data_IF_624600509025
#
_entry.id   IF_624600509025
#
_cell.length_a   1.000
_cell.length_b   1.000
_cell.length_c   1.000
_cell.angle_alpha   90.00
_cell.angle_beta   90.00
_cell.angle_gamma   90.00
#
_symmetry.space_group_name_H-M   'P 1'
#
loop_
_entity.id
_entity.type
_entity.pdbx_description
1 polymer ?
#
# COMPACT_ATOMS: atom_id res chain seq x y z
N UNK A 1 30.97 -11.26 13.29
CA UNK A 1 29.94 -11.16 13.01
C UNK A 1 29.81 -11.08 11.50
N UNK A 2 29.32 -12.23 10.96
CA UNK A 2 28.92 -12.01 9.44
C UNK A 2 27.80 -11.18 9.41
N UNK A 3 27.73 -9.42 8.58
CA UNK A 3 26.38 -9.12 8.46
C UNK A 3 26.33 -9.55 7.23
N UNK A 4 25.09 -10.87 7.09
CA UNK A 4 24.22 -10.77 6.49
C UNK A 4 23.50 -9.58 5.72
N UNK A 5 24.40 -9.62 4.90
CA UNK A 5 23.53 -8.37 3.47
C UNK A 5 21.73 -8.79 3.65
N UNK A 6 21.08 -8.07 4.27
CA UNK A 6 19.44 -8.56 3.74
C UNK A 6 19.35 -7.47 2.46
N UNK A 7 19.08 -8.09 1.38
CA UNK A 7 18.29 -7.73 0.55
C UNK A 7 17.05 -7.03 0.54
N UNK A 8 16.95 -6.02 -0.19
CA UNK A 8 16.08 -5.22 0.09
C UNK A 8 14.81 -5.71 -0.70
N UNK A 9 13.05 -5.93 -0.02
CA UNK A 9 12.45 -6.76 -0.65
C UNK A 9 11.37 -5.86 -0.76
N UNK A 10 10.48 -4.96 -1.66
CA UNK A 10 9.78 -4.02 -1.34
C UNK A 10 8.50 -5.06 -2.17
N UNK A 11 7.19 -4.28 -2.21
CA UNK A 11 6.26 -4.87 -3.58
C UNK A 11 5.00 -3.64 -3.64
N UNK A 12 4.10 -3.48 -4.63
CA UNK A 12 3.28 -3.02 -4.79
C UNK A 12 2.18 -3.53 -4.79
N UNK A 13 0.53 -3.23 -4.10
CA UNK A 13 -0.26 -4.56 -3.35
C UNK A 13 -1.19 -3.68 -3.74
N UNK A 14 -1.86 -3.67 -5.01
CA UNK A 14 -3.07 -2.88 -5.90
C UNK A 14 -4.25 -3.87 -5.37
N UNK A 15 -5.68 -3.34 -4.38
CA UNK A 15 -7.16 -3.78 -4.55
C UNK A 15 -7.62 -3.70 -6.32
N UNK A 16 -7.93 -4.91 -6.67
CA UNK A 16 -8.62 -4.69 -7.84
C UNK A 16 -10.38 -4.37 -8.10
N UNK A 17 -10.44 -3.41 -7.30
CA UNK A 17 -11.83 -2.95 -7.08
C UNK A 17 -11.97 -2.09 -8.25
N UNK A 18 -11.38 -1.23 -8.53
CA UNK A 18 -10.90 -0.53 -10.05
C UNK A 18 -9.94 -0.82 -10.87
N UNK A 19 -9.65 0.20 -12.61
CA UNK A 19 -8.78 -0.08 -12.83
C UNK A 19 -8.22 0.99 -11.83
N UNK A 20 -6.17 1.36 -12.56
CA UNK A 20 -5.43 1.65 -11.40
C UNK A 20 -5.86 4.11 -12.02
N UNK A 21 -5.16 4.10 -11.08
CA UNK A 21 -5.49 6.02 -11.45
C UNK A 21 -4.27 6.40 -11.06
N UNK A 22 -4.11 7.69 -11.47
CA UNK A 22 -2.69 8.37 -11.26
C UNK A 22 -2.23 8.22 -9.38
N UNK A 23 -3.24 8.53 -8.86
CA UNK A 23 -2.51 8.14 -7.38
C UNK A 23 -1.92 7.10 -7.54
N UNK A 24 -2.51 5.79 -7.39
CA UNK A 24 -2.36 4.71 -7.69
C UNK A 24 -0.63 4.36 -8.50
N UNK A 25 -0.16 5.31 -9.18
CA UNK A 25 0.69 5.71 -10.61
C UNK A 25 1.93 5.87 -9.51
N UNK A 26 1.78 6.63 -8.64
CA UNK A 26 2.96 7.47 -7.41
C UNK A 26 3.21 6.31 -7.00
N UNK A 27 2.18 5.80 -6.15
CA UNK A 27 2.63 4.63 -5.33
C UNK A 27 3.28 3.42 -6.02
N UNK A 28 3.00 3.05 -7.28
CA UNK A 28 3.61 2.14 -7.72
C UNK A 28 5.46 2.62 -8.51
N UNK A 29 5.02 3.85 -9.04
CA UNK A 29 6.49 4.65 -9.19
C UNK A 29 7.16 4.13 -8.15
N UNK A 30 6.79 5.31 -7.02
CA UNK A 30 8.06 4.97 -5.98
C UNK A 30 8.30 4.10 -4.82
N UNK A 31 7.46 3.02 -4.75
CA UNK A 31 7.51 1.47 -4.43
C UNK A 31 8.99 1.00 -5.04
N UNK A 32 8.63 0.92 -6.69
CA UNK A 32 9.49 0.29 -7.19
C UNK A 32 10.97 1.14 -8.19
N UNK A 33 10.86 2.48 -7.72
CA UNK A 33 12.59 3.07 -7.37
C UNK A 33 12.95 2.88 -6.43
N UNK A 34 12.27 3.12 -4.99
CA UNK A 34 12.67 2.29 -4.29
C UNK A 34 13.44 1.13 -4.38
N UNK A 35 12.77 0.48 -4.74
CA UNK A 35 13.28 -1.22 -4.34
C UNK A 35 14.46 -0.81 -5.72
N UNK A 36 14.22 -0.90 -6.68
CA UNK A 36 15.40 -1.07 -8.19
C UNK A 36 16.57 0.06 -7.79
N UNK A 37 16.51 1.51 -7.31
CA UNK A 37 17.82 1.73 -6.83
C UNK A 37 18.49 1.16 -6.12
N UNK A 38 17.73 0.32 -4.99
CA UNK A 38 18.35 -0.31 -4.10
C UNK A 38 19.27 -1.71 -4.69
N UNK A 39 18.73 -2.17 -5.70
CA UNK A 39 19.28 -3.45 -6.67
C UNK A 39 18.66 -4.67 -5.89
N UNK A 40 17.38 -4.10 -5.12
CA UNK A 40 16.58 -5.25 -4.62
C UNK A 40 14.96 -5.72 -5.52
N UNK A 41 14.51 -6.95 -5.07
CA UNK A 41 13.41 -7.06 -5.47
C UNK A 41 11.74 -6.32 -5.00
N UNK A 42 11.12 -6.11 -6.36
CA UNK A 42 9.71 -5.56 -6.37
C UNK A 42 8.94 -6.35 -6.45
N UNK A 43 7.70 -7.01 -5.35
CA UNK A 43 6.59 -8.07 -5.88
C UNK A 43 5.89 -7.08 -6.05
N UNK A 44 4.66 -7.95 -6.74
CA UNK A 44 3.35 -7.35 -7.17
C UNK A 44 2.64 -8.71 -6.97
N UNK A 45 1.74 -7.69 -5.53
CA UNK A 45 0.38 -8.16 -5.12
C UNK A 45 -1.00 -8.03 -5.35
N UNK A 46 -1.57 -8.83 -6.08
CA UNK A 46 -3.21 -8.42 -6.15
C UNK A 46 -4.18 -8.78 -4.66
N UNK A 47 -5.13 -7.48 -4.61
CA UNK A 47 -5.62 -7.16 -3.24
C UNK A 47 -7.09 -7.82 -3.47
N UNK A 48 -7.71 -9.10 -4.09
CA UNK A 48 -8.73 -9.24 -4.18
C UNK A 48 -9.30 -10.43 -3.35
N UNK A 49 -8.71 -9.97 -2.26
CA UNK A 49 -9.50 -10.77 -0.93
C UNK A 49 -10.96 -10.62 -0.65
N UNK A 50 -11.38 -9.13 -1.16
CA UNK A 50 -13.19 -9.10 -0.90
C UNK A 50 -13.37 -8.89 -2.21
N UNK A 51 -13.74 -10.64 -2.67
CA UNK A 51 -14.71 -10.60 -3.53
C UNK A 51 -15.52 -9.76 -4.65
N UNK A 52 -16.08 -9.48 -3.72
CA UNK A 52 -17.76 -8.98 -4.28
C UNK A 52 -17.60 -7.24 -4.65
N UNK A 53 -16.27 -6.73 -4.49
CA UNK A 53 -15.68 -5.60 -4.68
C UNK A 53 -14.72 -5.93 -6.02
N UNK A 54 -14.23 -7.13 -6.29
CA UNK A 54 -12.71 -7.07 -7.00
C UNK A 54 -13.30 -8.10 -8.54
N UNK A 55 -12.63 -7.58 -9.55
CA UNK A 55 -13.41 -8.19 -10.50
C UNK A 55 -12.11 -8.77 -11.06
N UNK A 56 -12.17 -9.48 -12.34
CA UNK A 56 -11.08 -10.38 -13.08
C UNK A 56 -10.39 -9.40 -14.09
N UNK A 57 -11.01 -8.20 -14.59
CA UNK A 57 -11.44 -7.44 -15.54
C UNK A 57 -10.60 -6.39 -15.15
N UNK A 58 -11.24 -5.99 -14.03
CA UNK A 58 -9.95 -4.53 -13.05
C UNK A 58 -8.24 -5.35 -13.01
N UNK A 59 -8.25 -6.79 -12.08
CA UNK A 59 -6.88 -7.30 -12.29
C UNK A 59 -6.32 -7.03 -13.64
N UNK A 60 -7.20 -8.12 -14.71
CA UNK A 60 -5.63 -7.56 -16.33
C UNK A 60 -5.73 -5.92 -16.41
N UNK A 61 -6.61 -5.22 -15.98
CA UNK A 61 -6.11 -4.10 -16.88
C UNK A 61 -5.40 -3.64 -15.45
N UNK A 62 -5.03 -3.85 -14.11
CA UNK A 62 -4.12 -3.14 -13.41
C UNK A 62 -2.61 -3.72 -14.35
N UNK A 63 -2.83 -5.12 -14.35
CA UNK A 63 -1.34 -5.78 -14.62
C UNK A 63 -1.18 -5.10 -16.24
N UNK A 64 -2.06 -5.38 -17.43
CA UNK A 64 -1.74 -4.82 -18.37
C UNK A 64 -1.07 -3.35 -18.31
N UNK A 65 -1.48 -2.86 -17.39
CA UNK A 65 -1.51 -1.16 -17.44
C UNK A 65 -0.03 -1.34 -16.84
N UNK A 66 0.72 -1.61 -15.82
CA UNK A 66 1.95 -1.80 -15.29
C UNK A 66 2.64 -2.00 -16.58
N UNK A 67 2.21 -2.88 -17.17
CA UNK A 67 3.25 -3.57 -18.24
C UNK A 67 3.56 -2.78 -19.21
N UNK A 68 2.33 -1.65 -19.87
CA UNK A 68 2.63 -0.68 -20.72
C UNK A 68 3.55 0.52 -20.10
N UNK A 69 3.73 0.75 -18.95
CA UNK A 69 4.40 1.18 -18.01
C UNK A 69 6.01 1.22 -17.91
N UNK A 70 6.22 -0.46 -18.54
CA UNK A 70 7.15 -0.77 -18.44
C UNK A 70 7.98 -1.30 -16.56
N UNK A 71 6.82 -1.65 -16.09
CA UNK A 71 7.24 -2.07 -14.82
C UNK A 71 7.70 -3.66 -14.69
N UNK A 72 8.34 -4.08 -13.94
CA UNK A 72 8.71 -5.25 -14.05
C UNK A 72 9.00 -5.56 -12.58
N UNK A 73 7.84 -6.71 -12.10
CA UNK A 73 8.41 -6.84 -10.96
C UNK A 73 8.89 -8.66 -10.83
N UNK A 74 9.47 -8.86 -9.65
CA UNK A 74 10.29 -9.93 -9.50
C UNK A 74 9.36 -11.29 -8.70
N UNK A 75 9.49 -12.38 -9.34
CA UNK A 75 9.14 -13.21 -9.15
C UNK A 75 7.07 -13.64 -9.85
N UNK A 76 6.52 -14.05 -9.37
CA UNK A 76 5.28 -14.64 -9.48
C UNK A 76 4.15 -13.55 -9.09
N UNK A 77 2.97 -13.19 -9.57
CA UNK A 77 1.98 -12.44 -9.01
C UNK A 77 1.39 -13.38 -7.38
N UNK A 78 1.28 -13.01 -6.53
CA UNK A 78 0.96 -13.20 -5.30
C UNK A 78 -1.11 -12.76 -5.23
N UNK A 79 -2.17 -13.79 -5.46
CA UNK A 79 -3.01 -13.74 -5.64
C UNK A 79 -3.90 -14.04 -4.27
N UNK A 80 -4.27 -12.90 -3.20
CA UNK A 80 -4.58 -12.78 -2.13
C UNK A 80 -6.23 -13.91 -1.84
N UNK A 81 -6.78 -14.05 -2.91
CA UNK A 81 -7.53 -14.75 -3.16
C UNK A 81 -7.75 -16.51 -3.37
N UNK A 82 -6.26 -16.75 -3.22
CA UNK A 82 -5.54 -18.03 -3.24
C UNK A 82 -5.05 -18.56 -2.25
N UNK A 83 -5.09 -17.47 -1.08
CA UNK A 83 -4.01 -17.51 0.07
C UNK A 83 -5.48 -17.68 1.21
N UNK A 84 -6.59 -18.04 1.47
CA UNK A 84 -7.52 -18.32 2.44
C UNK A 84 -6.93 -19.59 3.32
N UNK A 85 -7.02 -20.74 2.78
CA UNK A 85 -5.82 -21.47 3.77
C UNK A 85 -4.78 -20.82 4.88
N UNK A 86 -4.15 -19.76 4.09
CA UNK A 86 -3.15 -19.46 5.11
C UNK A 86 -3.37 -18.30 6.14
N UNK A 87 -4.55 -18.01 5.50
CA UNK A 87 -5.01 -16.71 6.65
C UNK A 87 -6.19 -17.92 7.97
N UNK A 88 -6.36 -19.07 7.64
CA UNK A 88 -7.05 -19.83 8.50
C UNK A 88 -6.50 -19.79 8.93
N UNK A 89 -5.30 -20.46 8.70
CA UNK A 89 -4.26 -21.26 9.75
C UNK A 89 -3.44 -20.36 10.42
N UNK A 90 -3.38 -19.15 10.07
CA UNK A 90 -2.71 -17.58 11.28
C UNK A 90 -4.20 -17.28 11.95
N UNK A 91 -5.22 -17.25 11.62
CA UNK A 91 -6.18 -17.12 12.75
C UNK A 91 -5.80 -18.14 13.75
N UNK A 92 -6.40 -19.55 13.40
CA UNK A 92 -6.37 -20.54 14.15
C UNK A 92 -5.08 -20.63 15.45
N UNK A 93 -3.88 -19.94 14.78
CA UNK A 93 -2.74 -20.16 15.58
C UNK A 93 -3.26 -18.72 16.56
N UNK A 94 -3.46 -17.58 16.46
CA UNK A 94 -4.09 -16.39 17.19
C UNK A 94 -4.89 -16.67 18.23
N UNK A 95 -5.92 -17.88 17.96
CA UNK A 95 -7.05 -18.42 18.62
C UNK A 95 -6.50 -19.08 19.70
N UNK A 96 -5.65 -19.90 19.54
CA UNK A 96 -5.04 -20.50 20.00
C UNK A 96 -4.05 -19.79 21.59
N UNK A 97 -3.70 -18.89 20.69
CA UNK A 97 -3.16 -18.30 22.35
C UNK A 97 -4.45 -17.18 22.36
N UNK A 98 -5.25 -17.37 22.34
CA UNK A 98 -6.22 -16.56 23.37
C UNK A 98 -6.49 -15.05 22.56
N UNK A 99 -6.06 -14.58 21.63
CA UNK A 99 -5.75 -13.44 20.69
C UNK A 99 -6.97 -12.91 19.95
N UNK A 100 -8.16 -13.85 20.08
CA UNK A 100 -8.65 -12.73 19.29
C UNK A 100 -10.56 -13.60 20.13
N UNK A 101 -11.36 -12.93 19.82
CA UNK A 101 -12.61 -13.51 19.96
C UNK A 101 -13.82 -13.08 18.69
N UNK A 102 -14.92 -13.79 19.23
CA UNK A 102 -16.44 -13.52 18.83
C UNK A 102 -16.81 -12.33 18.77
N UNK A 103 -17.31 -11.62 17.57
CA UNK A 103 -17.99 -10.34 17.76
C UNK A 103 -19.66 -10.73 17.42
N UNK A 104 -20.25 -10.18 17.74
CA UNK A 104 -21.69 -10.09 17.41
C UNK A 104 -22.54 -8.86 16.68
N UNK A 105 -21.70 -7.67 17.14
CA UNK A 105 -21.76 -6.53 16.55
C UNK A 105 -21.97 -6.24 15.23
N UNK A 106 -23.03 -5.26 14.68
CA UNK A 106 -23.39 -4.83 13.27
C UNK A 106 -22.79 -3.94 13.49
N UNK A 107 -22.72 -3.27 11.76
CA UNK A 107 -22.10 -1.97 11.46
C UNK A 107 -23.05 -1.35 12.05
N UNK A 108 -24.97 -0.85 12.10
CA UNK A 108 -25.31 -0.39 12.90
C UNK A 108 -25.29 -0.05 14.34
N UNK A 109 -24.79 -1.05 15.33
CA UNK A 109 -24.17 -1.35 16.13
C UNK A 109 -22.79 -0.48 16.76
N UNK A 110 -21.81 -0.83 15.74
CA UNK A 110 -20.66 0.26 15.66
C UNK A 110 -21.15 1.98 15.05
N UNK A 111 -21.86 1.88 14.63
CA UNK A 111 -22.29 3.60 14.14
C UNK A 111 -23.20 4.47 15.37
N UNK A 112 -23.82 3.58 16.32
CA UNK A 112 -24.46 3.84 17.48
C UNK A 112 -23.24 4.11 18.72
N UNK A 113 -22.25 3.26 18.43
CA UNK A 113 -21.17 3.70 19.36
C UNK A 113 -20.21 5.03 19.05
N UNK A 114 -20.58 5.86 18.12
CA UNK A 114 -20.39 6.68 17.53
C UNK A 114 -19.20 6.67 16.69
N UNK A 115 -19.37 5.55 15.96
CA UNK A 115 -18.27 5.09 14.42
C UNK A 115 -17.06 4.18 15.00
N UNK A 116 -16.81 4.04 16.46
CA UNK A 116 -15.89 3.31 17.15
C UNK A 116 -16.28 2.29 18.00
N UNK A 117 -14.90 1.22 17.73
CA UNK A 117 -15.70 -0.13 18.34
C UNK A 117 -14.65 0.04 19.68
N UNK A 118 -16.09 -0.36 20.61
CA UNK A 118 -15.83 -0.28 22.14
C UNK A 118 -15.20 -1.27 23.04
N UNK A 119 -14.73 -2.08 22.50
CA UNK A 119 -14.19 -3.47 22.77
C UNK A 119 -15.27 -4.33 23.43
N UNK A 120 -16.29 -4.23 23.47
CA UNK A 120 -17.61 -4.32 24.30
C UNK A 120 -17.77 -6.41 24.43
N UNK A 121 -17.38 -6.91 23.37
CA UNK A 121 -17.59 -8.37 23.01
C UNK A 121 -16.50 -9.37 23.44
N UNK A 122 -15.22 -8.51 23.97
CA UNK A 122 -14.32 -8.53 24.14
C UNK A 122 -14.24 -9.95 25.53
N UNK A 123 -14.96 -9.66 26.84
CA UNK A 123 -15.20 -9.85 27.61
C UNK A 123 -16.89 -10.61 27.89
N UNK A 124 -17.34 -10.51 26.68
CA UNK A 124 -19.12 -11.67 26.83
C UNK A 124 -18.41 -13.04 26.33
N UNK A 125 -17.60 -13.18 26.63
CA UNK A 125 -17.02 -15.21 25.99
C UNK A 125 -18.40 -15.47 24.71
N UNK A 126 -18.57 -14.54 23.67
CA UNK A 126 -19.69 -15.04 22.90
C UNK A 126 -19.38 -16.32 21.91
N UNK A 127 -19.85 -17.57 22.14
CA UNK A 127 -19.46 -18.77 21.39
C UNK A 127 -19.16 -18.34 19.51
N UNK A 128 -18.08 -18.85 18.98
CA UNK A 128 -17.63 -18.98 17.72
C UNK A 128 -19.29 -19.21 16.74
N UNK A 129 -19.33 -18.67 16.01
CA UNK A 129 -20.54 -18.79 15.12
C UNK A 129 -20.22 -18.16 13.74
N UNK A 130 -20.74 -18.51 12.25
CA UNK A 130 -20.57 -18.54 11.16
C UNK A 130 -21.03 -16.71 10.77
N UNK A 131 -21.64 -16.36 11.57
CA UNK A 131 -22.86 -15.15 11.53
C UNK A 131 -22.13 -14.40 12.64
N UNK A 132 -20.71 -14.43 13.54
CA UNK A 132 -19.83 -13.47 14.09
C UNK A 132 -18.73 -13.16 13.62
N UNK A 133 -18.37 -11.63 13.25
CA UNK A 133 -17.08 -11.53 13.12
C UNK A 133 -16.09 -12.42 13.86
N UNK A 134 -14.39 -12.30 14.01
CA UNK A 134 -13.81 -12.55 14.96
C UNK A 134 -12.60 -11.39 14.43
N UNK A 135 -12.26 -11.13 16.09
CA UNK A 135 -11.64 -9.46 16.33
C UNK A 135 -10.18 -10.08 16.69
N UNK A 136 -9.64 -9.43 16.67
CA UNK A 136 -7.87 -9.13 17.39
C UNK A 136 -8.19 -8.70 18.56
N UNK A 137 -7.15 -8.87 19.49
CA UNK A 137 -7.41 -8.58 20.78
C UNK A 137 -6.17 -7.47 20.75
N UNK A 138 -6.25 -6.26 20.28
CA UNK A 138 -5.24 -4.98 19.90
C UNK A 138 -4.95 -4.41 21.09
N UNK A 139 -4.08 -4.77 22.07
CA UNK A 139 -3.81 -4.72 23.24
C UNK A 139 -2.35 -2.92 23.31
N UNK A 140 -2.74 -2.94 22.18
CA UNK A 140 -1.91 -1.44 21.50
C UNK A 140 -0.60 -1.38 22.58
N UNK A 141 0.53 -2.12 22.35
CA UNK A 141 1.77 -2.38 22.66
C UNK A 141 2.58 -1.68 21.95
N UNK A 142 2.32 -0.94 20.57
CA UNK A 142 3.16 0.28 19.50
C UNK A 142 2.60 1.49 19.87
N UNK A 143 3.10 2.30 20.49
CA UNK A 143 2.61 3.81 20.44
C UNK A 143 3.60 4.41 19.06
N UNK A 144 4.67 4.00 18.77
CA UNK A 144 5.00 4.90 17.84
C UNK A 144 5.90 3.70 17.24
N UNK A 145 6.24 4.30 15.67
CA UNK A 145 6.94 3.28 14.83
C UNK A 145 8.27 4.97 13.76
N UNK A 146 8.98 4.32 13.72
CA UNK A 146 9.66 5.36 12.52
C UNK A 146 9.27 4.96 10.82
N UNK A 147 8.82 5.78 10.42
CA UNK A 147 8.71 6.00 8.98
C UNK A 147 9.79 6.45 8.63
N UNK A 148 10.38 5.93 7.40
CA UNK A 148 11.71 6.28 6.67
C UNK A 148 11.74 7.94 6.13
N UNK A 149 10.47 8.26 5.74
CA UNK A 149 10.52 9.58 4.50
C UNK A 149 9.67 10.86 6.11
N UNK A 150 8.48 10.29 6.88
CA UNK A 150 7.79 10.94 7.78
C UNK A 150 8.97 11.54 9.27
N UNK A 151 9.44 10.52 9.48
CA UNK A 151 10.06 10.58 10.33
C UNK A 151 9.82 9.72 11.46
N UNK A 152 9.54 9.79 12.90
CA UNK A 152 9.09 9.43 14.13
C UNK A 152 7.13 9.42 13.98
N UNK A 153 6.81 8.78 14.02
CA UNK A 153 5.29 8.69 13.88
C UNK A 153 5.04 8.26 15.39
N UNK A 154 4.38 8.77 16.10
CA UNK A 154 3.34 8.70 17.61
C UNK A 154 2.07 8.55 17.26
N UNK A 155 1.80 7.63 18.05
CA UNK A 155 -0.13 6.91 17.63
C UNK A 155 -1.04 8.03 18.20
N UNK A 156 -0.53 9.31 19.17
CA UNK A 156 -1.38 10.21 20.13
C UNK A 156 -1.16 11.62 18.81
N UNK A 157 -0.85 11.53 17.71
CA UNK A 157 -0.49 12.45 17.15
C UNK A 157 -1.44 12.43 15.42
N UNK A 158 -1.85 10.87 15.58
CA UNK A 158 -2.47 10.64 14.22
C UNK A 158 -4.03 10.71 15.16
N UNK A 159 -4.92 11.39 14.41
CA UNK A 159 -6.42 11.40 14.27
C UNK A 159 -6.77 9.97 13.58
N UNK A 160 -7.73 9.25 14.50
CA UNK A 160 -8.52 8.15 14.02
C UNK A 160 -7.24 6.89 13.82
N UNK A 161 -6.15 6.56 14.69
CA UNK A 161 -5.26 5.91 15.02
C UNK A 161 -6.21 4.41 15.59
N UNK A 162 -5.98 3.50 14.74
CA UNK A 162 -6.85 1.99 15.09
C UNK A 162 -6.44 1.58 16.42
N UNK A 163 -6.51 2.19 17.49
CA UNK A 163 -6.39 1.68 18.70
C UNK A 163 -7.19 0.55 18.85
N UNK A 164 -8.04 0.26 19.22
CA UNK A 164 -9.26 -0.89 19.13
C UNK A 164 -8.57 -2.58 18.68
N UNK A 165 -9.86 -3.18 19.06
CA UNK A 165 -9.93 -4.40 18.48
C UNK A 165 -10.53 -4.27 17.40
N UNK A 166 -10.05 -4.87 16.00
CA UNK A 166 -10.11 -4.57 14.80
C UNK A 166 -10.54 -6.33 14.39
N UNK A 167 -11.45 -6.20 13.34
CA UNK A 167 -11.67 -7.12 12.77
C UNK A 167 -10.45 -8.51 11.78
N UNK A 168 -10.47 -9.64 11.87
CA UNK A 168 -9.34 -10.21 11.24
C UNK A 168 -10.33 -10.74 10.18
N UNK A 169 -11.65 -11.48 10.91
CA UNK A 169 -12.95 -12.46 9.72
C UNK A 169 -14.14 -11.43 9.89
N UNK A 170 -14.42 -11.33 9.08
CA UNK A 170 -16.26 -10.73 8.99
C UNK A 170 -16.73 -11.68 8.99
N UNK A 171 -17.84 -11.34 9.23
CA UNK A 171 -19.52 -12.19 9.65
C UNK A 171 -20.11 -12.57 8.38
N UNK A 172 -19.27 -12.15 6.44
CA UNK A 172 -19.69 -12.45 5.45
C UNK A 172 -18.92 -13.96 5.30
N UNK A 173 -17.58 -14.13 5.71
CA UNK A 173 -16.92 -14.66 5.69
C UNK A 173 -15.52 -14.79 5.09
N UNK A 174 -15.71 -13.50 4.94
CA UNK A 174 -14.13 -13.24 3.96
C UNK A 174 -13.14 -12.24 4.92
N UNK A 175 -11.55 -12.43 5.01
CA UNK A 175 -10.69 -12.38 5.82
C UNK A 175 -10.63 -10.88 5.63
N UNK A 176 -10.23 -9.69 6.28
CA UNK A 176 -9.37 -8.36 6.49
C UNK A 176 -8.59 -7.99 5.77
N UNK A 177 -8.97 -7.17 5.63
CA UNK A 177 -7.32 -6.20 4.76
C UNK A 177 -5.94 -6.41 5.58
N UNK A 178 -6.41 -6.42 7.25
CA UNK A 178 -5.23 -6.06 7.71
C UNK A 178 -4.68 -7.52 8.28
N UNK A 179 -5.36 -8.66 7.99
CA UNK A 179 -4.81 -9.97 8.07
C UNK A 179 -4.30 -10.42 7.34
N UNK A 180 -4.92 -10.30 6.05
CA UNK A 180 -4.18 -10.43 4.64
C UNK A 180 -2.92 -10.21 4.41
N UNK A 181 -2.77 -8.68 4.53
CA UNK A 181 -1.83 -7.88 4.04
C UNK A 181 -0.98 -8.30 5.05
N UNK A 182 -0.84 -8.27 6.43
CA UNK A 182 0.46 -8.64 7.55
C UNK A 182 0.50 -10.00 7.35
N UNK A 183 -0.01 -11.30 6.73
CA UNK A 183 0.41 -12.17 6.86
C UNK A 183 1.21 -12.37 5.43
N UNK A 184 1.11 -12.11 4.20
CA UNK A 184 1.39 -11.73 3.00
C UNK A 184 2.87 -11.40 3.07
N UNK A 185 2.97 -9.72 3.62
CA UNK A 185 4.15 -9.43 4.06
C UNK A 185 5.45 -10.25 4.77
N UNK A 186 4.65 -10.78 5.81
CA UNK A 186 5.13 -12.02 6.34
C UNK A 186 6.01 -12.82 5.74
N UNK A 187 5.08 -13.74 5.31
CA UNK A 187 4.96 -14.97 4.19
C UNK A 187 6.39 -14.80 3.17
N UNK A 188 5.86 -13.12 2.73
CA UNK A 188 7.02 -12.85 1.49
C UNK A 188 8.29 -12.47 1.79
N UNK A 189 8.49 -12.32 3.15
CA UNK A 189 9.77 -11.75 3.44
C UNK A 189 9.71 -10.26 3.19
N UNK A 190 8.81 -9.08 3.26
CA UNK A 190 9.15 -7.62 3.02
C UNK A 190 9.56 -7.21 4.02
N UNK A 191 10.51 -6.25 3.53
CA UNK A 191 12.05 -5.61 4.71
C UNK A 191 11.11 -3.94 4.56
N UNK A 192 10.74 -3.75 3.68
CA UNK A 192 10.25 -2.55 3.72
C UNK A 192 8.41 -1.80 2.85
N UNK A 193 7.78 -1.08 3.68
CA UNK A 193 5.91 -1.42 3.66
C UNK A 193 6.31 0.13 2.51
N UNK A 194 6.13 0.58 1.41
CA UNK A 194 6.16 1.68 0.39
C UNK A 194 4.57 1.57 -0.19
N UNK A 195 3.84 2.85 0.37
CA UNK A 195 2.51 3.26 0.26
C UNK A 195 2.12 3.98 0.46
N UNK A 196 0.79 4.38 0.25
CA UNK A 196 0.34 6.26 0.50
C UNK A 196 0.26 6.24 1.78
N UNK A 197 0.02 7.95 2.02
CA UNK A 197 -0.37 7.98 3.43
C UNK A 197 -1.40 7.75 4.05
N UNK A 198 -2.51 7.83 3.38
CA UNK A 198 -4.35 7.17 3.62
C UNK A 198 -4.32 6.46 4.58
N UNK A 199 -3.63 5.30 4.49
CA UNK A 199 -3.25 4.32 5.82
C UNK A 199 -2.39 4.21 6.59
N UNK A 200 -1.60 5.52 6.86
CA UNK A 200 -0.74 5.83 8.04
C UNK A 200 -1.47 5.07 9.36
N UNK A 201 -2.52 5.36 9.80
CA UNK A 201 -2.71 4.96 10.92
C UNK A 201 -3.52 3.52 11.27
N UNK A 202 -3.50 3.10 10.33
CA UNK A 202 -3.53 1.42 10.28
C UNK A 202 -2.40 0.67 10.18
N UNK A 203 -1.08 1.18 10.49
CA UNK A 203 0.02 0.96 10.90
C UNK A 203 0.51 0.35 11.91
N UNK A 204 -0.01 1.04 13.32
CA UNK A 204 0.11 0.60 14.46
C UNK A 204 -0.86 -0.84 14.72
N UNK A 205 -2.04 -1.07 13.80
CA UNK A 205 -2.76 -2.11 13.92
C UNK A 205 -2.14 -3.58 13.80
N UNK A 206 -1.33 -2.88 11.76
CA UNK A 206 -0.45 -3.99 11.34
C UNK A 206 0.96 -4.29 12.26
N UNK A 207 1.04 -3.37 12.62
CA UNK A 207 2.42 -3.66 13.46
C UNK A 207 2.36 -4.53 14.80
N UNK A 208 1.02 -4.34 15.52
CA UNK A 208 0.40 -5.23 16.63
C UNK A 208 0.45 -6.58 16.03
N UNK A 209 -0.28 -7.16 15.07
CA UNK A 209 -0.82 -8.29 14.73
C UNK A 209 0.59 -8.86 14.11
N UNK A 210 1.24 -8.24 13.51
CA UNK A 210 2.51 -8.99 12.98
C UNK A 210 3.18 -9.56 13.93
N UNK A 211 3.87 -8.75 14.94
CA UNK A 211 3.99 -8.57 16.22
C UNK A 211 3.43 -10.05 16.97
N UNK A 212 2.68 -10.21 17.05
CA UNK A 212 1.77 -10.95 17.67
C UNK A 212 1.65 -12.41 16.66
N UNK A 213 1.55 -12.34 15.69
CA UNK A 213 1.53 -13.87 14.91
C UNK A 213 2.72 -14.23 14.70
N UNK A 214 4.09 -13.17 14.89
CA UNK A 214 5.31 -13.94 14.72
C UNK A 214 6.02 -14.52 15.87
N UNK A 215 4.98 -14.13 17.48
CA UNK A 215 5.53 -14.40 18.74
C UNK A 215 5.11 -15.89 18.57
N UNK A 216 3.25 -15.98 18.65
CA UNK A 216 2.68 -17.19 18.49
C UNK A 216 2.87 -18.08 17.81
N UNK A 217 4.10 -18.13 16.56
CA UNK A 217 4.66 -18.89 15.10
C UNK A 217 6.16 -19.71 15.79
N UNK A 218 6.83 -18.79 16.51
CA UNK A 218 8.17 -18.96 17.45
C UNK A 218 7.75 -20.37 18.59
N UNK A 219 6.33 -19.66 19.12
CA UNK A 219 6.45 -20.43 20.32
C UNK A 219 5.85 -22.34 19.91
N UNK A 220 5.25 -22.22 18.76
CA UNK A 220 5.01 -23.43 18.66
C UNK A 220 5.77 -24.35 17.25
N UNK A 221 6.89 -23.87 17.53
CA UNK A 221 7.86 -24.71 16.10
C UNK A 221 7.43 -25.06 15.42
N UNK A 222 6.22 -24.24 14.65
CA UNK A 222 6.33 -23.95 13.11
C UNK A 222 7.41 -23.55 12.26
N UNK A 223 7.76 -24.82 11.49
CA UNK A 223 9.36 -25.02 10.73
C UNK A 223 9.25 -23.92 9.80
N UNK A 224 8.80 -22.81 10.05
CA UNK A 224 8.86 -21.50 8.86
C UNK A 224 9.89 -20.81 9.45
N UNK A 225 10.97 -21.22 8.27
CA UNK A 225 11.77 -20.02 8.16
C UNK A 225 11.67 -19.03 8.33
N UNK A 226 10.69 -18.17 7.63
CA UNK A 226 10.57 -17.16 7.34
C UNK A 226 10.11 -16.05 8.30
N UNK A 227 9.76 -17.03 9.67
CA UNK A 227 9.41 -15.85 11.10
C UNK A 227 11.20 -15.77 11.95
N UNK A 228 11.30 -16.95 11.85
CA UNK A 228 13.08 -16.41 12.37
C UNK A 228 13.85 -15.18 11.66
N UNK A 229 13.68 -15.32 10.44
CA UNK A 229 14.56 -13.49 9.90
C UNK A 229 13.85 -12.22 9.96
N UNK A 230 12.48 -12.35 10.26
CA UNK A 230 11.79 -11.09 9.80
C UNK A 230 11.21 -10.45 11.55
N UNK A 231 12.03 -10.54 12.52
CA UNK A 231 11.61 -10.46 13.80
C UNK A 231 11.78 -8.57 14.15
N UNK A 232 13.11 -8.38 13.61
CA UNK A 232 13.10 -7.17 14.40
C UNK A 232 13.00 -5.48 13.13
N UNK A 233 13.28 -5.78 11.99
CA UNK A 233 13.23 -5.22 10.76
C UNK A 233 12.68 -4.50 10.01
N UNK A 234 11.21 -4.45 10.02
CA UNK A 234 10.09 -3.83 8.81
C UNK A 234 10.48 -2.60 9.04
N UNK A 235 10.84 -1.63 7.63
CA UNK A 235 10.72 -0.55 7.44
C UNK A 235 9.32 0.44 7.10
N UNK A 236 9.08 1.71 6.79
CA UNK A 236 7.69 2.07 6.08
C UNK A 236 8.30 3.00 5.79
N UNK A 237 7.33 3.86 4.31
CA UNK A 237 7.34 4.97 3.68
C UNK A 237 6.20 5.08 3.65
N UNK A 238 5.85 6.11 3.91
CA UNK A 238 4.41 6.70 3.62
C UNK A 238 4.59 8.05 2.64
N UNK A 239 4.09 7.48 1.34
CA UNK A 239 4.59 8.43 0.22
C UNK A 239 2.87 9.50 0.20
N UNK A 240 2.82 10.93 -0.10
CA UNK A 240 2.23 11.87 0.09
C UNK A 240 1.24 11.50 -1.43
N UNK A 241 -0.16 11.65 -1.35
CA UNK A 241 -1.33 11.41 -1.64
C UNK A 241 -1.20 12.85 -2.56
N UNK A 242 -2.00 12.29 -3.86
CA UNK A 242 -2.86 12.85 -5.04
C UNK A 242 -3.97 13.13 -4.73
N UNK A 243 -4.26 14.88 -4.67
CA UNK A 243 -5.21 14.99 -4.05
C UNK A 243 -6.15 16.02 -5.33
N UNK A 244 -7.48 15.93 -5.49
CA UNK A 244 -8.04 16.56 -6.83
C UNK A 244 -8.66 18.28 -5.84
N UNK A 245 -8.97 18.27 -4.17
CA UNK A 245 -8.60 19.59 -4.04
C UNK A 245 -8.26 19.17 -2.32
N UNK A 246 -8.27 20.51 -1.54
CA UNK A 246 -7.72 20.34 -0.47
C UNK A 246 -8.59 19.46 0.94
N UNK A 247 -8.90 19.07 0.55
CA UNK A 247 -9.55 17.92 1.70
C UNK A 247 -9.98 16.43 0.64
N UNK A 248 -10.14 16.55 -0.33
CA UNK A 248 -10.51 15.05 -1.27
C UNK A 248 -8.94 14.52 -2.31
N UNK A 249 -9.24 13.21 -1.69
CA UNK A 249 -7.79 12.10 -2.60
C UNK A 249 -8.47 11.85 -3.78
N UNK A 250 -7.93 11.81 -4.79
CA UNK A 250 -7.59 11.27 -5.79
C UNK A 250 -7.59 10.06 -5.94
N UNK A 251 -9.01 9.28 -5.82
CA UNK A 251 -9.09 7.95 -5.78
C UNK A 251 -10.58 7.42 -6.10
N UNK A 252 -10.23 5.80 -6.52
CA UNK A 252 -11.38 4.91 -7.05
C UNK A 252 -13.09 5.60 -6.45
N UNK A 253 -12.93 5.96 -5.26
CA UNK A 253 -13.99 6.17 -4.22
C UNK A 253 -14.68 7.48 -4.83
N UNK A 254 -14.13 8.64 -5.24
CA UNK A 254 -13.82 9.71 -5.68
C UNK A 254 -13.94 10.04 -7.44
N UNK A 255 -15.00 9.25 -7.86
CA UNK A 255 -14.76 8.96 -9.25
C UNK A 255 -13.19 9.79 -10.02
N UNK A 256 -12.01 9.36 -9.53
CA UNK A 256 -10.71 9.34 -10.28
C UNK A 256 -10.85 8.79 -11.33
N UNK A 257 -10.10 9.56 -12.67
CA UNK A 257 -10.27 9.27 -13.65
C UNK A 257 -9.36 7.76 -14.04
N UNK A 258 -9.23 6.88 -14.26
CA UNK A 258 -8.39 5.76 -15.14
C UNK A 258 -7.45 6.10 -16.04
N UNK A 259 -6.00 5.45 -15.88
CA UNK A 259 -5.17 6.34 -16.47
C UNK A 259 -5.31 5.36 -18.18
N UNK A 260 -4.77 6.60 -18.59
CA UNK A 260 -4.65 5.87 -20.26
C UNK A 260 -3.60 5.21 -20.58
N UNK A 261 -3.37 4.20 -20.68
CA UNK A 261 -1.52 3.39 -21.19
C UNK A 261 -1.05 3.90 -21.79
N UNK A 262 -2.26 4.36 -23.06
CA UNK A 262 -1.72 4.97 -24.73
C UNK A 262 -0.88 6.77 -24.25
N UNK A 263 -0.87 6.76 -23.49
CA UNK A 263 -0.02 8.24 -22.71
C UNK A 263 1.13 7.72 -21.35
N UNK A 264 1.26 6.45 -21.52
CA UNK A 264 2.48 6.02 -20.29
C UNK A 264 3.54 7.03 -20.10
N UNK A 265 4.33 7.55 -20.96
CA UNK A 265 5.27 8.20 -20.67
C UNK A 265 4.84 9.66 -20.14
N UNK A 266 4.15 10.21 -20.98
CA UNK A 266 3.33 11.47 -20.00
C UNK A 266 3.23 11.47 -18.56
N UNK A 267 2.46 9.98 -18.18
CA UNK A 267 2.14 9.80 -17.11
C UNK A 267 3.19 9.97 -16.41
N UNK A 268 4.27 9.01 -16.96
CA UNK A 268 5.53 8.64 -16.05
C UNK A 268 6.32 9.78 -15.24
N UNK A 269 6.29 10.60 -16.71
CA UNK A 269 7.26 11.86 -16.29
C UNK A 269 6.35 12.76 -15.26
N UNK A 270 4.91 13.29 -15.51
CA UNK A 270 4.13 13.64 -14.26
C UNK A 270 4.70 12.87 -12.69
N UNK A 271 4.44 11.68 -13.39
CA UNK A 271 4.52 11.04 -11.59
C UNK A 271 6.03 11.51 -10.77
N UNK A 272 6.96 11.61 -11.65
CA UNK A 272 8.41 11.20 -11.44
C UNK A 272 8.42 13.21 -10.59
N UNK A 273 8.22 14.10 -11.67
CA UNK A 273 8.02 15.16 -11.45
C UNK A 273 7.36 15.51 -9.75
N UNK A 274 6.07 14.89 -9.71
CA UNK A 274 5.34 14.45 -8.23
C UNK A 274 5.89 14.17 -7.40
N UNK A 275 6.77 13.04 -7.76
CA UNK A 275 7.89 12.87 -6.06
C UNK A 275 8.92 14.00 -6.51
N UNK A 276 9.14 14.80 -6.89
CA UNK A 276 10.17 15.51 -7.06
C UNK A 276 11.61 14.81 -7.45
N UNK A 277 11.58 13.82 -8.68
CA UNK A 277 12.30 13.40 -9.29
C UNK A 277 12.92 13.75 -10.46
N UNK A 278 14.22 13.21 -10.49
CA UNK A 278 15.06 14.05 -11.53
C UNK A 278 14.54 13.37 -12.78
N UNK A 279 13.66 14.33 -13.72
CA UNK A 279 13.45 14.17 -15.13
C UNK A 279 15.09 14.02 -16.45
N UNK A 280 15.00 13.08 -17.25
CA UNK A 280 15.61 13.54 -18.37
C UNK A 280 15.75 15.03 -18.87
N UNK A 281 17.07 15.48 -18.96
CA UNK A 281 17.19 16.56 -19.50
C UNK A 281 16.28 17.52 -20.69
N UNK A 282 16.42 16.65 -21.82
CA UNK A 282 15.82 16.41 -22.61
C UNK A 282 14.03 16.76 -22.53
N UNK A 283 13.43 15.93 -21.74
CA UNK A 283 12.21 15.78 -21.69
C UNK A 283 11.86 17.11 -20.42
N UNK A 284 13.10 17.81 -19.53
CA UNK A 284 12.42 18.55 -18.88
C UNK A 284 12.66 19.94 -19.58
N UNK A 285 13.63 19.87 -20.87
CA UNK A 285 13.17 21.30 -21.98
C UNK A 285 12.23 20.98 -22.82
N UNK A 286 11.28 19.83 -22.75
CA UNK A 286 9.88 19.71 -23.38
C UNK A 286 9.18 20.12 -22.79
N UNK A 287 9.07 19.81 -21.06
CA UNK A 287 7.91 20.31 -20.24
C UNK A 287 7.94 21.60 -20.34
N UNK A 288 9.37 22.10 -20.03
CA UNK A 288 9.40 24.05 -20.04
C UNK A 288 8.29 24.44 -21.43
N UNK A 289 8.82 23.81 -22.19
CA UNK A 289 7.60 24.16 -23.61
C UNK A 289 6.14 24.02 -23.72
N UNK A 290 5.70 22.93 -22.74
CA UNK A 290 4.27 22.88 -22.77
C UNK A 290 3.82 23.81 -21.39
N UNK A 291 4.42 23.25 -20.69
CA UNK A 291 3.95 23.74 -19.02
C UNK A 291 4.35 25.29 -18.77
N UNK A 292 5.47 25.81 -19.05
CA UNK A 292 6.55 26.93 -18.52
C UNK A 292 7.55 26.31 -18.05
N UNK A 293 8.56 27.68 -17.41
CA UNK A 293 9.47 28.15 -16.29
C UNK A 293 8.72 27.26 -15.05
N UNK A 294 7.50 27.70 -14.31
CA UNK A 294 7.15 27.20 -13.17
C UNK A 294 6.02 26.01 -13.14
N UNK A 295 6.85 25.08 -13.68
CA UNK A 295 6.30 23.53 -13.56
C UNK A 295 5.58 23.20 -12.17
N UNK A 296 6.33 23.22 -11.36
CA UNK A 296 5.37 23.03 -9.77
C UNK A 296 4.25 23.39 -9.50
N UNK A 297 4.03 24.91 -9.73
CA UNK A 297 2.42 25.11 -9.96
C UNK A 297 1.98 25.20 -10.65
N UNK A 298 2.21 24.93 -12.24
CA UNK A 298 1.54 24.32 -13.29
C UNK A 298 0.98 22.93 -13.06
N UNK A 299 1.67 22.08 -12.37
CA UNK A 299 1.42 21.16 -11.99
C UNK A 299 -0.26 20.47 -10.92
N UNK A 300 -0.45 21.59 -10.69
CA UNK A 300 -1.99 21.49 -9.72
C UNK A 300 -2.86 20.69 -11.00
N UNK A 301 -2.91 21.03 -12.04
CA UNK A 301 -3.78 21.39 -13.12
C UNK A 301 -3.08 20.79 -14.36
N UNK A 302 -3.44 19.53 -14.82
CA UNK A 302 -2.56 18.74 -16.05
C UNK A 302 -3.99 18.48 -17.57
N UNK A 303 -4.08 18.94 -17.80
CA UNK A 303 -4.83 18.47 -18.85
C UNK A 303 -4.98 17.00 -20.07
N UNK A 304 -5.98 16.60 -20.40
CA UNK A 304 -5.64 15.45 -21.27
C UNK A 304 -4.60 15.91 -22.39
N UNK A 305 -5.27 17.14 -22.92
CA UNK A 305 -4.61 17.37 -24.19
C UNK A 305 -3.13 17.99 -24.05
N UNK A 306 -2.76 18.51 -22.70
CA UNK A 306 -0.88 18.49 -22.38
C UNK A 306 -0.77 16.75 -22.33
N UNK A 307 -1.31 16.31 -21.82
CA UNK A 307 -0.57 14.62 -21.92
C UNK A 307 -0.64 14.38 -23.01
N UNK A 308 -1.44 14.18 -23.83
CA UNK A 308 -1.19 13.89 -25.79
C UNK A 308 0.07 14.46 -26.13
N UNK A 309 0.31 16.31 -26.38
CA UNK A 309 1.54 16.94 -26.39
C UNK A 309 2.27 16.55 -25.97
N UNK A 310 2.71 16.06 -24.50
CA UNK A 310 3.96 15.65 -23.79
C UNK A 310 4.18 13.92 -24.29
N UNK A 311 3.13 13.02 -24.06
CA UNK A 311 3.68 12.02 -24.98
C UNK A 311 4.11 11.88 -26.37
N UNK A 312 3.46 12.51 -27.56
CA UNK A 312 4.38 12.85 -28.63
C UNK A 312 5.68 13.43 -28.87
N UNK A 313 6.11 13.76 -27.89
CA UNK A 313 6.87 14.96 -27.35
C UNK A 313 8.61 14.07 -26.99
N UNK A 314 7.67 13.27 -26.25
CA UNK A 314 9.09 12.80 -25.38
C UNK A 314 9.91 11.51 -26.59
N UNK A 315 10.83 11.57 -26.91
CA UNK A 315 11.48 10.59 -27.97
C UNK A 315 12.11 9.33 -27.05
N UNK A 316 11.65 9.28 -26.28
CA UNK A 316 12.15 7.95 -25.20
C UNK A 316 10.88 7.26 -24.79
N UNK A 317 11.66 5.67 -24.69
CA UNK A 317 10.34 5.16 -24.39
C UNK A 317 10.42 5.05 -22.68
N UNK A 318 9.28 3.89 -22.07
CA UNK A 318 8.77 3.75 -20.86
C UNK A 318 9.90 3.22 -19.98
N UNK A 319 10.72 2.40 -20.58
CA UNK A 319 11.90 1.47 -19.74
C UNK A 319 13.09 2.49 -19.74
N UNK A 320 13.53 3.59 -20.72
CA UNK A 320 14.47 4.32 -20.76
C UNK A 320 14.32 5.75 -20.03
N UNK A 321 12.96 5.89 -19.52
CA UNK A 321 12.82 6.84 -18.53
C UNK A 321 12.70 6.36 -17.41
N UNK A 322 12.75 5.23 -16.88
CA UNK A 322 12.41 4.30 -15.42
C UNK A 322 14.19 4.15 -15.31
N UNK A 323 14.93 3.49 -16.32
CA UNK A 323 16.24 3.37 -15.90
C UNK A 323 16.88 4.89 -15.60
N UNK A 324 17.00 5.91 -16.31
CA UNK A 324 17.27 7.08 -15.61
C UNK A 324 16.55 7.72 -14.24
N UNK A 325 15.49 7.11 -13.96
CA UNK A 325 14.98 7.61 -12.79
C UNK A 325 15.41 6.59 -11.83
N UNK A 326 16.25 5.19 -11.88
CA UNK A 326 16.26 4.53 -10.73
C UNK A 326 18.06 5.04 -10.54
N UNK A 327 18.50 5.17 -11.87
CA UNK A 327 19.95 5.64 -11.48
C UNK A 327 20.57 6.93 -10.98
N UNK A 328 19.49 7.90 -11.08
CA UNK A 328 19.15 9.38 -10.21
C UNK A 328 18.09 9.23 -9.28
N UNK A 329 17.35 8.23 -8.74
CA UNK A 329 16.68 8.17 -7.34
C UNK A 329 17.45 9.07 -6.44
N UNK A 330 16.79 9.84 -6.33
CA UNK A 330 16.91 10.76 -4.35
C UNK A 330 15.78 10.40 -3.38
N UNK A 331 15.90 9.73 -2.88
CA UNK A 331 14.96 9.31 -1.21
C UNK A 331 14.43 10.42 -1.12
N UNK A 332 15.81 11.55 -0.57
CA UNK A 332 15.16 12.36 0.57
C UNK A 332 14.44 13.73 -0.58
N UNK A 333 14.07 13.68 -1.48
CA UNK A 333 13.80 14.78 -2.43
C UNK A 333 12.19 14.70 -2.32
N UNK A 334 11.28 13.19 -1.79
CA UNK A 334 10.15 12.79 -1.62
C UNK A 334 9.80 13.68 -0.94
N UNK A 335 8.26 14.53 -1.48
CA UNK A 335 7.62 15.47 -0.87
C UNK A 335 7.01 14.59 0.59
N UNK A 336 6.87 15.30 1.51
CA UNK A 336 6.50 15.11 3.13
C UNK A 336 4.71 15.09 2.85
N UNK A 337 4.45 16.09 2.46
CA UNK A 337 3.26 16.94 1.93
C UNK A 337 2.48 16.25 1.28
N UNK A 338 1.04 16.03 0.96
CA UNK A 338 0.18 15.94 0.11
C UNK A 338 0.20 17.12 -0.88
N UNK A 339 0.05 16.72 -2.28
CA UNK A 339 -0.13 17.44 -3.33
C UNK A 339 -1.47 17.36 -4.08
N UNK A 340 -1.71 18.84 -4.21
CA UNK A 340 -3.00 18.62 -5.51
C UNK A 340 -2.50 18.44 -6.84
N UNK A 341 -3.07 17.84 -7.60
CA UNK A 341 -2.97 17.99 -9.26
C UNK A 341 -4.20 16.96 -9.29
N UNK A 342 -4.62 17.83 -10.41
CA UNK A 342 -6.35 17.44 -11.49
C UNK A 342 -5.61 16.98 -12.06
N UNK A 343 -5.99 16.01 -13.12
CA UNK A 343 -5.55 15.70 -14.31
C UNK A 343 -7.26 15.57 -15.36
N UNK A 344 -7.30 16.24 -16.34
CA UNK A 344 -9.10 16.54 -16.66
C UNK A 344 -9.13 16.38 -18.53
#
# INVERSE_FOLDING_TARGET
>A
MVQTNIKYIGRFAPTPSGKLHFGSLVTALGSYLRAKSLKGFWHLRIEDIDEPRCNNENTLSIINTLEDFAFEWDGEILYQSQRKDRYKEVLEILNKHNLTYSCSCTRSDIKNMGGIYDNRCRALNIPPSNSNAIRFKNDNNISSFKDSLLGNIDIHNIAFAENNDFILKRRDGYYSYNLSCVVDDIDTNITEIVRGNDILATTFAQLNLRNAIITCSNETNCNNQNYQHNSNNLNFIHLPLVLCSDTQKYSKQNHATPIDSKLAKAYLCVALLFLEQKIIDEIDTIFKKIFGNDKLVKLNTVTKTELEQLERSIPYSCEQILDHAIKNFNFLSIPTNNKILTIS
#
